data_IF_512131984481
#
_entry.id   IF_512131984481
#
_cell.length_a   1.000
_cell.length_b   1.000
_cell.length_c   1.000
_cell.angle_alpha   90.00
_cell.angle_beta   90.00
_cell.angle_gamma   90.00
#
_symmetry.space_group_name_H-M   'P 1'
#
loop_
_entity.id
_entity.type
_entity.pdbx_description
1 polymer ?
#
# COMPACT_ATOMS: atom_id res chain seq x y z
N UNK A 1 -3.55 5.25 2.82
CA UNK A 1 -2.39 4.54 3.72
C UNK A 1 -1.88 4.69 4.60
N UNK A 2 -1.28 6.24 4.52
CA UNK A 2 -1.39 6.97 5.90
C UNK A 2 0.03 6.58 6.22
N UNK A 3 1.45 6.46 5.69
CA UNK A 3 2.64 5.89 5.95
C UNK A 3 2.55 4.32 6.56
N UNK A 4 1.57 3.98 6.70
CA UNK A 4 1.35 2.32 7.47
C UNK A 4 2.36 1.31 5.95
N UNK A 5 3.24 1.23 6.32
CA UNK A 5 4.11 0.34 5.56
C UNK A 5 4.36 -1.29 6.33
N UNK A 6 4.64 -0.96 7.59
CA UNK A 6 4.32 -2.54 8.15
C UNK A 6 2.87 -2.43 8.65
N UNK A 7 2.48 -3.93 9.12
CA UNK A 7 1.59 -4.49 9.71
C UNK A 7 0.84 -3.18 10.67
N UNK A 8 -0.29 -3.78 11.23
CA UNK A 8 -1.01 -2.59 12.49
C UNK A 8 -1.39 -3.17 13.17
N UNK A 9 -1.98 -2.84 14.41
CA UNK A 9 -2.96 -3.45 15.25
C UNK A 9 -4.33 -2.71 14.91
N UNK A 10 -5.69 -3.40 15.45
CA UNK A 10 -6.92 -2.81 15.34
C UNK A 10 -7.17 -1.64 15.05
N UNK A 11 -6.48 -1.10 16.12
CA UNK A 11 -6.17 0.75 16.16
C UNK A 11 -5.55 1.20 15.16
N UNK A 12 -5.50 0.42 14.41
CA UNK A 12 -4.29 1.48 13.58
C UNK A 12 -2.71 1.88 13.79
N UNK A 13 -2.35 1.21 15.24
CA UNK A 13 -1.19 1.62 15.77
C UNK A 13 0.01 0.36 15.85
N UNK A 14 0.86 0.13 16.42
CA UNK A 14 1.80 -0.23 15.70
C UNK A 14 1.55 -1.96 16.87
N UNK A 15 1.49 -3.00 15.49
CA UNK A 15 1.59 -4.56 15.54
C UNK A 15 2.84 -5.12 16.87
N UNK A 16 2.30 -5.34 18.06
CA UNK A 16 2.83 -6.16 18.81
C UNK A 16 3.10 -7.59 18.52
N UNK A 17 4.44 -7.93 19.10
CA UNK A 17 4.55 -9.76 18.85
C UNK A 17 3.83 -10.39 19.20
N UNK A 18 2.36 -9.90 20.61
CA UNK A 18 1.63 -10.89 20.69
C UNK A 18 0.64 -10.87 19.81
N UNK A 19 0.38 -9.91 19.55
CA UNK A 19 -0.88 -9.45 18.31
C UNK A 19 0.09 -10.09 17.34
N UNK A 20 0.65 -10.59 17.12
CA UNK A 20 1.43 -11.12 15.73
C UNK A 20 0.96 -12.45 15.83
N UNK A 21 1.42 -13.14 16.69
CA UNK A 21 1.85 -14.46 16.85
C UNK A 21 0.06 -14.82 17.19
N UNK A 22 -0.91 -14.22 17.26
CA UNK A 22 -2.43 -14.36 17.58
C UNK A 22 -3.09 -13.86 15.97
N UNK A 23 -2.09 -13.51 15.62
CA UNK A 23 -2.82 -13.14 14.23
C UNK A 23 -3.54 -12.24 14.01
N UNK A 24 -3.49 -11.07 14.91
CA UNK A 24 -4.38 -10.03 14.93
C UNK A 24 -3.69 -8.85 14.69
N UNK A 25 -2.72 -8.62 13.60
CA UNK A 25 -2.36 -7.21 12.87
C UNK A 25 -3.16 -7.45 11.42
N UNK A 26 -3.03 -6.74 11.12
CA UNK A 26 -3.80 -6.29 9.85
C UNK A 26 -3.18 -5.50 8.87
N UNK A 27 -3.35 -5.30 7.48
CA UNK A 27 -2.76 -3.82 6.50
C UNK A 27 -1.67 -4.77 6.55
N UNK A 28 -1.26 -3.14 5.76
CA UNK A 28 0.62 -3.52 5.47
C UNK A 28 0.88 -3.84 4.24
N UNK A 29 2.01 -2.89 3.16
CA UNK A 29 2.35 -3.44 1.96
C UNK A 29 1.98 -4.66 1.72
N UNK A 30 2.96 -5.63 2.79
CA UNK A 30 3.38 -7.03 2.00
C UNK A 30 2.20 -7.76 1.85
N UNK A 31 1.41 -7.63 2.81
CA UNK A 31 -0.07 -8.00 2.60
C UNK A 31 -0.54 -7.66 1.35
N UNK A 32 -0.84 -6.09 0.99
CA UNK A 32 -1.61 -5.92 -0.23
C UNK A 32 -0.75 -5.90 -1.39
N UNK A 33 0.43 -6.03 -0.97
CA UNK A 33 1.68 -6.74 -2.52
C UNK A 33 0.84 -7.97 -2.71
N UNK A 34 0.95 -9.26 -1.92
CA UNK A 34 0.26 -10.21 -1.95
C UNK A 34 -0.96 -10.64 -2.83
N UNK A 35 -2.01 -9.83 -2.54
CA UNK A 35 -3.15 -9.57 -3.00
C UNK A 35 -3.35 -9.23 -4.18
N UNK A 36 -2.09 -7.96 -4.25
CA UNK A 36 -2.47 -7.75 -5.80
C UNK A 36 -1.79 -8.41 -6.91
N UNK A 37 -0.51 -9.23 -6.35
CA UNK A 37 -0.06 -10.46 -7.32
C UNK A 37 -1.46 -11.31 -7.61
N UNK A 38 -1.75 -12.15 -6.72
CA UNK A 38 -2.58 -13.07 -6.56
C UNK A 38 -3.63 -12.46 -7.62
N UNK A 39 -4.43 -11.19 -7.18
CA UNK A 39 -5.65 -10.90 -7.94
C UNK A 39 -5.22 -10.73 -9.79
N UNK A 40 -3.71 -10.20 -10.23
CA UNK A 40 -3.90 -9.98 -11.41
C UNK A 40 -3.39 -11.79 -12.39
N UNK A 41 -2.74 -12.47 -11.04
CA UNK A 41 -2.42 -13.73 -11.71
C UNK A 41 -3.82 -14.22 -12.21
N UNK A 42 -4.64 -14.02 -11.34
CA UNK A 42 -6.39 -15.12 -11.77
C UNK A 42 -7.18 -14.12 -12.63
N UNK A 43 -6.47 -12.56 -12.90
CA UNK A 43 -7.40 -11.92 -14.30
C UNK A 43 -6.56 -12.25 -15.40
N UNK A 44 -4.99 -12.67 -15.78
CA UNK A 44 -4.69 -13.31 -16.71
C UNK A 44 -4.82 -14.26 -16.91
N UNK A 45 -5.91 -15.27 -16.34
CA UNK A 45 -6.29 -16.86 -16.85
C UNK A 45 -7.71 -16.86 -16.66
N UNK A 46 -8.41 -15.85 -15.92
CA UNK A 46 -10.09 -16.00 -15.87
C UNK A 46 -10.64 -14.96 -16.41
N UNK A 47 -11.60 -14.68 -16.45
CA UNK A 47 -12.84 -13.99 -17.41
C UNK A 47 -13.24 -12.25 -16.83
N UNK A 48 -12.18 -11.34 -16.40
CA UNK A 48 -11.94 -10.67 -15.65
C UNK A 48 -10.65 -9.48 -15.77
N UNK A 49 -11.01 -8.52 -15.91
CA UNK A 49 -9.86 -7.31 -15.78
C UNK A 49 -9.87 -7.31 -14.71
N UNK A 50 -8.64 -6.42 -13.92
CA UNK A 50 -8.00 -6.46 -13.09
C UNK A 50 -7.52 -4.82 -12.72
N UNK A 51 -8.14 -3.75 -12.01
CA UNK A 51 -7.33 -2.66 -11.95
C UNK A 51 -7.12 -2.12 -10.16
N UNK A 52 -6.27 -1.65 -9.73
CA UNK A 52 -5.42 -1.67 -8.45
C UNK A 52 -5.09 -0.15 -8.61
N UNK A 53 -6.01 0.59 -7.43
CA UNK A 53 -6.19 2.36 -7.95
C UNK A 53 -5.40 2.68 -5.97
N UNK A 54 -5.07 3.53 -6.32
CA UNK A 54 -4.33 4.45 -4.65
C UNK A 54 -5.09 5.67 -5.34
N UNK A 55 -6.20 5.63 -4.15
CA UNK A 55 -6.64 7.05 -3.58
C UNK A 55 -6.20 8.00 -3.24
N UNK A 56 -4.78 7.90 -3.10
CA UNK A 56 -4.14 9.16 -2.02
C UNK A 56 -3.97 8.71 -0.80
N UNK A 57 -3.28 9.94 0.06
CA UNK A 57 -3.08 10.06 1.60
C UNK A 57 -2.16 8.49 1.85
N UNK A 58 -1.05 8.65 1.01
CA UNK A 58 -0.23 7.53 1.35
C UNK A 58 1.13 8.15 1.97
N UNK A 59 1.17 9.41 2.14
CA UNK A 59 2.07 10.36 2.93
C UNK A 59 1.91 10.92 4.31
N UNK A 60 2.83 10.69 5.45
CA UNK A 60 2.59 11.19 6.39
C UNK A 60 1.48 10.31 7.61
N UNK A 61 1.51 10.29 8.51
CA UNK A 61 1.30 9.53 9.39
C UNK A 61 1.52 8.57 10.66
N UNK A 62 2.91 8.15 10.48
CA UNK A 62 3.56 7.52 11.40
C UNK A 62 5.36 7.76 10.94
N UNK A 63 6.28 7.19 12.19
CA UNK A 63 7.61 8.69 11.89
C UNK A 63 8.12 7.49 10.42
N UNK A 64 7.50 6.61 9.63
CA UNK A 64 8.37 5.90 8.73
C UNK A 64 8.29 7.61 7.67
N UNK A 65 7.53 8.48 7.39
CA UNK A 65 7.20 9.53 6.57
C UNK A 65 7.94 10.40 7.35
N UNK A 66 8.47 10.74 8.86
CA UNK A 66 9.07 11.71 9.27
C UNK A 66 10.62 11.55 9.32
N UNK A 67 11.10 10.45 8.74
CA UNK A 67 12.39 10.10 8.74
C UNK A 67 12.75 10.14 7.63
N UNK A 68 11.88 9.20 6.46
CA UNK A 68 12.25 8.91 4.97
C UNK A 68 11.73 9.85 4.02
N UNK A 69 10.48 10.58 4.44
CA UNK A 69 9.69 11.90 3.57
C UNK A 69 9.14 11.32 2.76
N UNK A 70 8.88 11.81 1.28
CA UNK A 70 8.87 10.73 0.09
C UNK A 70 9.50 9.92 -0.73
N UNK A 71 10.37 9.42 -0.06
CA UNK A 71 11.14 8.55 -0.62
C UNK A 71 10.97 7.30 -0.42
N UNK A 72 10.39 6.70 1.11
CA UNK A 72 9.97 5.56 1.41
C UNK A 72 8.41 5.51 1.45
N UNK A 73 7.45 6.70 0.61
CA UNK A 73 6.08 6.46 0.28
C UNK A 73 6.24 6.24 -1.41
N UNK A 74 7.18 6.98 -1.96
CA UNK A 74 7.00 6.50 -3.68
C UNK A 74 7.44 4.98 -4.25
N UNK A 75 8.66 4.52 -3.19
CA UNK A 75 9.23 3.48 -3.25
C UNK A 75 8.44 2.26 -3.25
N UNK A 76 7.18 2.15 -2.06
CA UNK A 76 6.73 1.22 -1.38
C UNK A 76 5.53 1.22 -2.57
N UNK A 77 4.90 2.68 -2.82
CA UNK A 77 3.88 2.57 -3.64
C UNK A 77 4.02 2.42 -4.72
N UNK A 78 5.59 2.15 -5.55
CA UNK A 78 6.12 1.67 -6.89
C UNK A 78 5.87 0.04 -6.72
N UNK A 79 6.16 -0.40 -6.05
CA UNK A 79 6.37 -1.77 -5.70
C UNK A 79 4.96 -2.44 -5.52
N UNK A 80 3.82 -1.73 -4.91
CA UNK A 80 2.54 -2.13 -5.31
C UNK A 80 2.24 -2.10 -6.75
N UNK A 81 2.55 -0.93 -7.44
CA UNK A 81 2.55 -0.83 -9.10
C UNK A 81 1.09 -0.90 -9.34
N UNK A 82 0.32 0.19 -9.09
CA UNK A 82 -1.40 0.89 -9.02
C UNK A 82 -1.11 1.18 -10.45
N UNK A 83 -2.39 0.88 -11.16
CA UNK A 83 -2.67 1.54 -12.42
C UNK A 83 -2.52 2.75 -12.53
N UNK A 84 -3.36 3.54 -11.34
CA UNK A 84 -3.51 4.89 -10.80
C UNK A 84 -3.60 5.27 -9.56
N UNK A 85 -2.42 6.02 -9.41
CA UNK A 85 -3.02 7.57 -8.52
C UNK A 85 -3.39 8.39 -8.25
N UNK A 86 -4.20 9.07 -7.30
CA UNK A 86 -4.31 10.30 -7.04
C UNK A 86 -3.54 10.94 -5.77
N UNK A 87 -3.39 12.32 -5.89
CA UNK A 87 -3.10 13.31 -4.65
C UNK A 87 -4.20 13.49 -3.81
N UNK A 88 -4.65 14.22 -2.66
CA UNK A 88 -5.46 14.39 -1.70
C UNK A 88 -5.84 15.92 -2.15
N UNK A 89 -5.04 16.54 -3.49
CA UNK A 89 -5.48 17.73 -4.02
C UNK A 89 -6.38 17.02 -5.37
N UNK A 90 -6.72 16.24 -5.37
CA UNK A 90 -7.38 15.50 -6.34
C UNK A 90 -6.86 15.09 -8.10
N UNK A 91 -5.66 15.86 -8.05
CA UNK A 91 -4.66 16.02 -9.05
C UNK A 91 -4.68 14.16 -9.48
N UNK A 92 -5.00 13.33 -10.29
CA UNK A 92 -4.55 12.19 -10.89
C UNK A 92 -3.41 12.00 -11.28
N UNK A 93 -2.01 11.54 -11.02
CA UNK A 93 -0.73 10.82 -11.32
C UNK A 93 -1.24 9.46 -12.15
N UNK A 94 -1.44 9.26 -13.81
CA UNK A 94 -1.61 8.28 -14.11
C UNK A 94 -0.33 8.01 -14.73
N UNK A 95 0.62 7.24 -14.42
CA UNK A 95 2.19 6.94 -15.12
C UNK A 95 2.83 7.43 -14.05
N UNK A 96 2.79 7.02 -12.64
CA UNK A 96 4.49 6.95 -12.22
C UNK A 96 5.14 5.72 -12.60
N UNK A 97 5.71 5.95 -13.63
CA UNK A 97 6.96 4.79 -13.95
C UNK A 97 8.25 6.02 -13.50
N UNK A 98 8.49 5.79 -12.73
CA UNK A 98 9.71 6.68 -12.24
C UNK A 98 10.75 5.52 -12.67
N UNK A 99 11.34 5.69 -14.23
CA UNK A 99 12.36 4.64 -14.84
C UNK A 99 13.58 5.01 -13.74
#
# INVERSE_FOLDING_TARGET
MHARFEQVSINSGTCSPDLAKANQCYGGFARIAHLVRKYRNESETGDYEMLFLNAGDTYTGTPWFTLFKDEIASRFVNLLQPDAITFLSGTVLAFISIS
#
